data_IF_530920283792
#
_entry.id   IF_530920283792
#
_cell.length_a   1.000
_cell.length_b   1.000
_cell.length_c   1.000
_cell.angle_alpha   90.00
_cell.angle_beta   90.00
_cell.angle_gamma   90.00
#
_symmetry.space_group_name_H-M   'P 1'
#
loop_
_entity.id
_entity.type
_entity.pdbx_description
1 polymer ?
#
# COMPACT_ATOMS: atom_id res chain seq x y z
N UNK A 1 33.04 -16.02 -47.02
CA UNK A 1 32.07 -16.14 -46.50
C UNK A 1 31.57 -16.94 -45.50
N UNK A 2 31.36 -16.11 -44.18
CA UNK A 2 30.51 -16.75 -43.38
C UNK A 2 30.02 -15.45 -42.44
N UNK A 3 28.66 -15.58 -41.77
CA UNK A 3 27.43 -15.29 -40.92
C UNK A 3 27.31 -14.24 -40.46
N UNK A 4 26.60 -13.62 -41.07
CA UNK A 4 25.81 -12.84 -40.44
C UNK A 4 24.42 -13.25 -39.99
N UNK A 5 25.06 -13.78 -38.85
CA UNK A 5 23.47 -13.90 -37.58
C UNK A 5 23.70 -12.77 -36.99
N UNK A 6 22.76 -11.64 -37.04
CA UNK A 6 22.77 -10.73 -36.10
C UNK A 6 22.19 -10.71 -35.14
N UNK A 7 22.54 -11.22 -33.99
CA UNK A 7 21.50 -11.77 -32.84
C UNK A 7 20.01 -11.05 -32.50
N UNK A 8 19.27 -10.97 -32.46
CA UNK A 8 17.90 -10.80 -32.75
C UNK A 8 17.64 -10.87 -30.76
N UNK A 9 18.62 -9.56 -29.87
CA UNK A 9 18.29 -9.25 -28.81
C UNK A 9 16.46 -8.97 -28.72
N UNK A 10 15.59 -10.16 -28.14
CA UNK A 10 14.37 -10.01 -27.81
C UNK A 10 14.81 -9.09 -26.80
N UNK A 11 14.35 -8.15 -26.25
CA UNK A 11 14.52 -7.21 -24.98
C UNK A 11 13.57 -7.43 -24.05
N UNK A 12 13.98 -8.62 -22.98
CA UNK A 12 13.19 -9.69 -22.33
C UNK A 12 13.00 -8.65 -21.21
N UNK A 13 11.71 -7.84 -20.82
CA UNK A 13 11.34 -6.46 -20.04
C UNK A 13 11.57 -7.24 -18.97
N UNK A 14 12.81 -7.23 -18.06
CA UNK A 14 12.74 -8.31 -16.73
C UNK A 14 12.59 -7.11 -15.63
N UNK A 15 11.63 -6.85 -15.03
CA UNK A 15 11.16 -6.47 -13.68
C UNK A 15 11.83 -7.31 -12.56
N UNK A 16 12.49 -6.64 -11.73
CA UNK A 16 12.63 -7.73 -10.35
C UNK A 16 11.71 -6.84 -9.34
N UNK A 17 11.52 -8.18 -8.60
CA UNK A 17 10.19 -7.60 -7.19
C UNK A 17 11.19 -7.76 -6.36
N UNK A 18 11.06 -7.05 -5.01
CA UNK A 18 11.65 -7.11 -4.09
C UNK A 18 10.43 -6.85 -2.85
N UNK A 19 10.56 -7.64 -1.88
CA UNK A 19 9.81 -7.66 -0.77
C UNK A 19 10.56 -6.60 0.46
N UNK A 20 9.67 -5.56 0.91
CA UNK A 20 9.96 -4.04 1.51
C UNK A 20 9.42 -4.29 2.78
N UNK A 21 10.01 -4.58 4.09
CA UNK A 21 9.35 -4.89 5.64
C UNK A 21 9.79 -3.27 5.73
N UNK A 22 9.20 -2.93 6.86
CA UNK A 22 8.96 -1.97 7.26
C UNK A 22 8.31 -1.72 8.51
N UNK A 23 9.46 -1.19 9.62
CA UNK A 23 8.93 -1.15 11.30
C UNK A 23 8.08 0.31 11.05
N UNK A 24 7.03 -0.37 12.31
CA UNK A 24 6.19 1.00 12.49
C UNK A 24 6.81 1.75 13.70
N UNK A 25 6.95 2.95 13.64
CA UNK A 25 7.74 3.98 14.52
C UNK A 25 6.44 4.22 15.02
N UNK A 26 5.41 5.12 15.02
CA UNK A 26 4.84 5.82 15.16
C UNK A 26 3.14 5.49 14.85
N UNK A 27 2.22 5.85 15.75
CA UNK A 27 0.55 5.44 15.51
C UNK A 27 0.69 6.01 13.48
N UNK A 28 -0.28 5.43 13.45
CA UNK A 28 -0.94 5.78 11.91
C UNK A 28 -2.35 5.58 11.60
N UNK A 29 -2.70 6.84 10.98
CA UNK A 29 -4.01 6.77 10.12
C UNK A 29 -4.20 6.98 8.96
N UNK A 30 -4.97 6.02 8.63
CA UNK A 30 -4.85 5.63 6.84
C UNK A 30 -6.99 5.78 6.49
N UNK A 31 -7.64 6.82 6.43
CA UNK A 31 -8.55 7.03 6.41
C UNK A 31 -9.39 6.50 4.91
N UNK A 32 -10.56 5.87 5.73
CA UNK A 32 -11.24 4.72 5.05
C UNK A 32 -12.56 5.86 5.20
N UNK A 33 -13.74 5.82 5.49
CA UNK A 33 -14.77 6.30 5.65
C UNK A 33 -15.08 7.32 6.99
N UNK A 34 -15.25 8.33 7.05
CA UNK A 34 -15.47 9.22 8.12
C UNK A 34 -17.21 8.80 8.40
N UNK A 35 -17.08 8.40 9.65
CA UNK A 35 -18.61 7.72 10.44
C UNK A 35 -18.99 9.07 11.36
N UNK A 36 -19.75 10.19 11.07
CA UNK A 36 -19.97 10.46 12.19
C UNK A 36 -18.62 11.75 12.61
N UNK A 37 -18.28 12.01 13.97
CA UNK A 37 -17.21 12.83 14.34
C UNK A 37 -15.81 11.65 14.12
N UNK A 38 -16.21 10.22 14.04
CA UNK A 38 -14.67 9.28 13.99
C UNK A 38 -14.08 8.94 12.75
N UNK A 39 -13.03 9.26 12.62
CA UNK A 39 -12.41 9.27 11.25
C UNK A 39 -12.11 7.69 11.03
N UNK A 40 -11.87 6.28 10.66
CA UNK A 40 -11.80 4.77 11.24
C UNK A 40 -10.67 5.27 10.36
N UNK A 41 -9.78 4.14 10.55
CA UNK A 41 -8.54 3.75 10.15
C UNK A 41 -8.54 2.56 9.21
N UNK A 42 -7.75 2.07 8.21
CA UNK A 42 -7.89 0.96 7.56
C UNK A 42 -6.80 0.49 8.28
N UNK A 43 -6.93 -1.39 8.37
CA UNK A 43 -6.08 -2.15 9.33
C UNK A 43 -4.58 -2.47 8.30
N UNK A 44 -4.44 -1.91 7.43
CA UNK A 44 -3.20 -2.34 6.02
C UNK A 44 -3.27 -1.21 4.99
N UNK A 45 -2.10 -0.72 4.55
CA UNK A 45 -1.70 0.27 4.54
C UNK A 45 -1.86 -0.06 2.41
N UNK A 46 -2.91 0.75 1.93
CA UNK A 46 -2.99 0.97 0.46
C UNK A 46 -1.83 1.20 -0.57
N UNK A 47 -1.81 -0.09 -1.70
CA UNK A 47 -0.96 0.39 -2.61
C UNK A 47 -0.33 2.04 -3.01
N UNK A 48 -1.57 2.73 -2.91
CA UNK A 48 -1.21 3.88 -3.58
C UNK A 48 -1.14 4.89 -2.35
N UNK A 49 -1.40 4.40 -1.06
CA UNK A 49 -0.90 5.29 0.03
C UNK A 49 0.67 5.32 -0.12
N UNK A 50 1.20 4.07 -0.10
CA UNK A 50 2.62 3.17 0.24
C UNK A 50 3.02 4.19 -1.06
N UNK A 51 3.07 4.41 -2.51
CA UNK A 51 3.00 4.48 -3.66
C UNK A 51 3.53 6.28 -3.57
N UNK A 52 2.83 6.86 -2.54
CA UNK A 52 2.51 8.36 -2.55
C UNK A 52 3.67 8.86 -1.13
N UNK A 53 3.86 7.83 -0.13
CA UNK A 53 4.90 7.81 0.71
C UNK A 53 6.42 7.40 0.18
N UNK A 54 6.32 7.19 -0.74
CA UNK A 54 7.79 6.21 -1.50
C UNK A 54 8.03 7.90 -2.31
N UNK A 55 7.36 7.90 -3.23
CA UNK A 55 7.38 9.12 -4.19
C UNK A 55 7.63 10.22 -3.81
N UNK A 56 7.41 10.63 -2.66
CA UNK A 56 7.30 11.81 -1.20
C UNK A 56 9.00 11.40 -0.89
N UNK A 57 9.39 10.74 -0.41
CA UNK A 57 10.66 10.49 0.05
C UNK A 57 12.16 10.46 -0.73
N UNK A 58 11.54 9.77 -1.66
CA UNK A 58 12.33 9.96 -2.73
C UNK A 58 12.80 11.59 -3.92
N UNK A 59 11.68 11.89 -4.04
CA UNK A 59 11.75 13.16 -4.79
C UNK A 59 12.44 14.46 -3.55
N UNK A 60 11.85 14.20 -2.62
CA UNK A 60 13.09 14.49 -1.15
C UNK A 60 14.22 14.60 -1.24
N UNK A 61 14.88 13.51 -1.32
CA UNK A 61 15.96 13.20 -1.33
C UNK A 61 16.72 13.62 -2.58
N UNK A 62 16.18 13.64 -3.56
CA UNK A 62 16.98 14.26 -4.91
C UNK A 62 16.70 15.94 -5.42
N UNK A 63 16.05 16.07 -3.88
CA UNK A 63 15.91 18.07 -4.52
C UNK A 63 14.74 18.10 -5.31
N UNK A 64 13.98 17.67 -5.79
CA UNK A 64 12.72 17.39 -6.70
C UNK A 64 11.55 18.85 -5.92
N UNK A 65 11.18 19.59 -7.17
CA UNK A 65 10.10 20.56 -6.40
C UNK A 65 8.76 19.92 -7.12
N UNK A 66 7.95 19.91 -6.44
CA UNK A 66 6.63 19.24 -6.59
C UNK A 66 5.94 18.78 -8.12
N UNK A 67 6.44 20.16 -8.51
CA UNK A 67 6.03 20.22 -10.43
C UNK A 67 6.45 19.23 -11.15
N UNK A 68 7.87 18.33 -10.15
CA UNK A 68 8.46 17.90 -11.09
C UNK A 68 8.58 16.71 -10.65
N UNK A 69 7.47 16.16 -10.25
CA UNK A 69 7.49 14.53 -9.46
C UNK A 69 7.05 13.44 -10.67
N UNK A 70 6.58 13.88 -11.92
CA UNK A 70 5.97 13.00 -12.53
C UNK A 70 6.93 11.79 -13.15
N UNK A 71 8.32 12.20 -13.43
CA UNK A 71 9.48 10.99 -13.84
C UNK A 71 9.72 9.74 -12.31
N UNK A 72 9.30 10.73 -11.14
CA UNK A 72 9.74 10.17 -9.77
C UNK A 72 8.33 9.07 -10.06
N UNK A 73 7.53 9.41 -9.75
CA UNK A 73 6.03 8.50 -9.76
C UNK A 73 5.85 7.53 -10.48
N UNK A 74 6.51 7.24 -11.66
CA UNK A 74 6.48 6.21 -12.26
C UNK A 74 7.11 4.66 -12.10
N UNK A 75 8.39 5.51 -10.92
CA UNK A 75 8.95 4.74 -10.41
C UNK A 75 8.50 3.20 -9.45
N UNK A 76 8.00 3.48 -9.00
CA UNK A 76 7.12 3.35 -7.71
C UNK A 76 5.36 2.54 -7.96
N UNK A 77 5.11 2.72 -9.40
CA UNK A 77 3.83 2.80 -9.71
C UNK A 77 3.46 1.26 -8.95
N UNK A 78 4.39 -0.17 -9.70
CA UNK A 78 4.57 -1.29 -9.38
C UNK A 78 4.39 -1.46 -7.69
N UNK A 79 3.71 -1.37 -7.00
CA UNK A 79 3.42 -1.39 -5.62
C UNK A 79 2.43 -2.11 -5.18
N UNK A 80 2.31 -3.52 -4.42
CA UNK A 80 1.30 -3.95 -3.65
C UNK A 80 0.46 -3.16 -2.65
N UNK A 81 -0.35 -3.61 -1.88
CA UNK A 81 -0.31 -3.18 -0.59
C UNK A 81 0.01 -3.52 0.09
N UNK A 82 0.23 -3.10 1.52
CA UNK A 82 1.13 -3.51 2.61
C UNK A 82 0.50 -4.02 3.92
N UNK A 83 0.53 -4.97 4.25
CA UNK A 83 0.04 -5.92 5.00
C UNK A 83 0.87 -5.53 6.63
N UNK A 84 0.08 -6.14 7.44
CA UNK A 84 1.18 -5.99 9.35
C UNK A 84 1.69 -7.72 9.29
N UNK A 85 2.52 -7.47 10.00
CA UNK A 85 3.25 -8.86 9.95
C UNK A 85 3.82 -8.97 11.82
N UNK A 86 4.20 -9.43 12.61
CA UNK A 86 4.65 -9.99 13.64
C UNK A 86 6.37 -9.98 13.51
N UNK A 87 6.61 -10.36 12.72
CA UNK A 87 8.42 -10.89 12.68
C UNK A 87 8.53 -9.40 11.48
N UNK A 88 10.16 -9.30 11.71
CA UNK A 88 10.91 -8.67 11.48
C UNK A 88 11.50 -8.23 9.97
N UNK A 89 11.44 -10.08 9.75
CA UNK A 89 11.47 -10.79 8.49
C UNK A 89 10.53 -10.49 7.72
N UNK A 90 9.62 -10.14 8.23
CA UNK A 90 7.85 -10.11 7.16
C UNK A 90 7.95 -11.57 6.79
N UNK A 91 8.10 -12.68 7.27
CA UNK A 91 8.12 -13.88 7.33
C UNK A 91 6.56 -14.70 6.90
N UNK A 92 6.10 -14.07 8.20
CA UNK A 92 4.80 -14.65 8.31
C UNK A 92 4.08 -13.40 8.02
N UNK A 93 3.30 -13.06 6.89
CA UNK A 93 2.67 -11.56 6.25
C UNK A 93 0.89 -11.78 6.84
N UNK A 94 0.30 -11.10 7.64
CA UNK A 94 -1.29 -11.00 7.50
C UNK A 94 -1.86 -10.64 6.78
N UNK A 95 -2.19 -11.72 5.44
CA UNK A 95 -2.95 -11.57 4.69
C UNK A 95 -4.21 -11.51 4.77
N UNK A 96 -5.11 -10.07 4.25
CA UNK A 96 -6.55 -10.33 4.47
C UNK A 96 -7.01 -11.31 3.68
N UNK A 97 -8.43 -12.13 4.71
CA UNK A 97 -9.38 -13.08 3.81
C UNK A 97 -11.08 -12.85 5.01
N UNK A 98 -12.00 -12.62 3.57
CA UNK A 98 -13.65 -12.89 4.65
C UNK A 98 -13.87 -14.16 4.72
N UNK A 99 -14.01 -14.33 6.00
CA UNK A 99 -14.93 -15.79 6.61
C UNK A 99 -15.74 -15.16 7.57
N UNK A 100 -17.42 -15.78 7.40
CA UNK A 100 -18.37 -15.61 7.86
C UNK A 100 -18.65 -13.86 8.29
N UNK A 101 -18.43 -13.35 7.00
CA UNK A 101 -19.24 -12.28 6.53
C UNK A 101 -17.86 -10.99 7.17
N UNK A 102 -17.23 -11.47 8.04
CA UNK A 102 -15.72 -10.88 8.72
C UNK A 102 -14.55 -10.83 8.19
N UNK A 103 -13.91 -9.70 8.11
CA UNK A 103 -12.67 -9.77 8.01
C UNK A 103 -11.21 -10.48 9.01
N UNK A 104 -10.48 -11.16 8.40
CA UNK A 104 -9.66 -11.76 8.91
C UNK A 104 -8.29 -11.93 8.28
N UNK A 105 -7.37 -11.44 9.13
CA UNK A 105 -5.87 -11.19 9.09
C UNK A 105 -5.27 -12.20 9.36
N UNK A 106 -4.79 -13.14 7.97
CA UNK A 106 -3.63 -14.26 8.35
C UNK A 106 -4.87 -15.54 8.65
N UNK A 107 -4.13 -16.56 8.88
CA UNK A 107 -4.98 -17.61 9.40
C UNK A 107 -6.41 -17.69 10.29
N UNK A 108 -6.17 -16.93 11.61
CA UNK A 108 -6.77 -16.59 12.73
C UNK A 108 -7.01 -15.65 13.22
N UNK A 109 -6.87 -14.17 12.86
CA UNK A 109 -6.96 -13.17 13.41
C UNK A 109 -8.18 -11.98 12.75
N UNK A 110 -9.21 -12.40 13.44
CA UNK A 110 -10.57 -11.23 13.31
C UNK A 110 -9.88 -9.65 13.67
N UNK A 111 -10.77 -8.97 12.33
CA UNK A 111 -10.19 -7.65 12.44
C UNK A 111 -10.42 -6.97 13.58
N UNK A 112 -11.87 -7.32 14.53
CA UNK A 112 -12.26 -6.85 15.72
C UNK A 112 -11.23 -6.86 17.01
N UNK A 113 -10.54 -8.35 16.64
CA UNK A 113 -9.25 -8.63 17.72
C UNK A 113 -8.09 -7.75 17.56
N UNK A 114 -7.93 -7.51 16.20
CA UNK A 114 -6.60 -6.76 15.56
C UNK A 114 -7.08 -5.22 16.09
N UNK A 115 -8.05 -5.13 16.21
CA UNK A 115 -8.38 -3.40 16.52
C UNK A 115 -8.44 -3.55 17.87
N UNK A 116 -8.90 -4.52 18.78
CA UNK A 116 -9.26 -4.17 20.02
C UNK A 116 -7.60 -3.97 20.59
N UNK A 117 -6.83 -4.83 20.06
CA UNK A 117 -4.96 -5.19 20.08
C UNK A 117 -4.24 -3.53 19.48
N UNK A 118 -4.67 -3.78 18.93
CA UNK A 118 -3.61 -2.44 17.71
C UNK A 118 -4.14 -1.22 17.41
N UNK A 119 -5.41 -0.89 17.74
CA UNK A 119 -6.12 0.87 17.77
C UNK A 119 -6.28 1.10 18.86
N UNK A 120 -6.24 2.56 18.93
CA UNK A 120 -7.01 3.71 20.03
C UNK A 120 -7.36 4.69 19.02
N UNK A 121 -7.69 5.75 19.77
CA UNK A 121 -8.47 7.15 19.33
C UNK A 121 -7.49 8.21 19.64
N UNK A 122 -7.00 8.81 18.91
CA UNK A 122 -6.46 10.05 18.54
C UNK A 122 -7.09 10.41 18.86
N UNK A 123 -7.04 12.34 19.94
CA UNK A 123 -8.38 12.90 19.83
C UNK A 123 -7.22 14.59 19.83
N UNK A 124 -7.67 15.01 18.27
CA UNK A 124 -6.95 16.44 18.57
C UNK A 124 -7.79 17.63 18.27
N UNK A 125 -7.36 19.12 19.41
CA UNK A 125 -8.23 20.07 18.81
C UNK A 125 -7.49 21.28 18.30
N UNK A 126 -7.83 21.76 17.34
CA UNK A 126 -7.27 23.09 16.66
C UNK A 126 -7.20 24.15 17.91
N UNK A 127 -6.01 24.38 18.03
CA UNK A 127 -6.05 25.54 18.54
C UNK A 127 -6.13 27.02 17.97
N UNK A 128 -6.90 27.89 17.72
CA UNK A 128 -7.06 29.01 17.47
C UNK A 128 -5.88 30.04 17.93
N UNK A 129 -5.23 30.73 17.15
CA UNK A 129 -3.77 31.20 16.83
C UNK A 129 -4.05 32.59 17.62
N UNK A 130 -5.50 33.14 17.52
CA UNK A 130 -5.38 34.29 18.24
C UNK A 130 -6.12 34.27 20.04
N UNK A 131 -6.83 33.22 20.00
CA UNK A 131 -7.16 33.47 21.35
C UNK A 131 -6.45 32.67 22.02
N UNK A 132 -5.73 31.57 21.38
CA UNK A 132 -4.81 30.35 22.24
C UNK A 132 -5.73 29.32 23.01
N UNK A 133 -7.64 29.34 22.68
CA UNK A 133 -7.96 28.29 23.14
C UNK A 133 -8.47 27.20 21.91
N UNK A 134 -8.95 25.97 22.41
CA UNK A 134 -9.34 25.43 21.05
C UNK A 134 -11.14 26.34 20.10
N UNK A 135 -10.12 25.92 18.94
CA UNK A 135 -11.49 26.20 17.80
C UNK A 135 -12.99 25.81 18.65
N UNK A 136 -13.96 26.25 18.46
CA UNK A 136 -15.65 25.32 18.70
C UNK A 136 -15.61 24.33 17.45
N UNK A 137 -15.78 23.54 17.60
CA UNK A 137 -16.57 21.73 16.06
C UNK A 137 -14.61 21.45 16.09
N UNK A 138 -14.12 21.89 16.66
CA UNK A 138 -12.43 21.88 16.06
C UNK A 138 -12.47 19.66 16.40
N UNK A 139 -13.09 19.19 17.24
CA UNK A 139 -12.77 18.07 18.22
C UNK A 139 -12.72 16.62 16.87
N UNK A 140 -11.39 16.34 16.30
CA UNK A 140 -11.21 15.10 15.59
C UNK A 140 -11.11 14.05 16.50
N UNK A 141 -11.11 13.15 15.71
CA UNK A 141 -11.34 11.97 16.66
C UNK A 141 -10.97 10.69 15.48
N UNK A 142 -9.60 10.73 15.44
CA UNK A 142 -9.31 9.60 14.69
C UNK A 142 -8.94 8.24 15.47
N UNK A 143 -9.00 7.42 15.07
CA UNK A 143 -8.55 5.83 15.21
C UNK A 143 -7.00 5.75 14.53
N UNK A 144 -6.19 5.62 15.30
CA UNK A 144 -4.93 4.91 14.84
C UNK A 144 -5.08 3.88 15.01
N UNK A 145 -3.38 2.99 13.95
CA UNK A 145 -3.47 2.06 14.34
C UNK A 145 -1.83 1.96 15.40
N UNK A 146 -1.50 1.84 16.28
CA UNK A 146 -0.30 1.37 17.42
C UNK A 146 0.85 0.87 16.74
N UNK A 147 1.99 1.21 17.47
CA UNK A 147 3.08 0.44 16.46
C UNK A 147 3.40 -0.72 17.68
N UNK A 148 2.78 -0.96 18.65
CA UNK A 148 2.53 -2.15 19.65
C UNK A 148 1.79 -2.55 20.03
N UNK A 149 1.32 -3.33 20.30
CA UNK A 149 0.24 -3.96 21.11
C UNK A 149 0.00 -3.72 22.32
N UNK A 150 -1.34 -3.35 22.61
CA UNK A 150 -1.95 -2.62 24.06
C UNK A 150 -1.70 -3.98 25.22
N UNK A 151 -1.60 -4.96 24.79
CA UNK A 151 -1.46 -5.95 25.55
C UNK A 151 -0.34 -6.77 25.79
N UNK A 152 0.98 -7.01 24.88
CA UNK A 152 1.70 -7.93 25.08
C UNK A 152 3.15 -6.62 24.46
N UNK A 153 3.49 -5.62 23.99
CA UNK A 153 4.16 -4.60 23.55
C UNK A 153 4.85 -5.32 22.42
N UNK A 154 3.77 -6.16 21.40
CA UNK A 154 4.57 -7.03 20.48
C UNK A 154 4.28 -5.81 19.39
N UNK A 155 5.33 -5.95 18.57
CA UNK A 155 5.61 -4.55 17.13
C UNK A 155 4.74 -4.80 15.99
N UNK A 156 4.19 -3.89 15.70
CA UNK A 156 3.95 -4.03 13.85
C UNK A 156 4.93 -3.86 13.01
N UNK A 157 5.12 -4.49 11.68
CA UNK A 157 5.95 -4.17 10.78
C UNK A 157 4.89 -4.67 9.74
N UNK A 158 5.29 -3.76 8.23
CA UNK A 158 4.42 -3.97 7.45
C UNK A 158 4.99 -4.35 6.04
N UNK A 159 4.91 -5.50 5.48
CA UNK A 159 5.45 -5.96 4.30
C UNK A 159 4.68 -6.12 3.17
N UNK A 160 5.53 -5.40 2.31
CA UNK A 160 4.79 -5.67 0.76
C UNK A 160 5.59 -5.61 -0.57
N UNK A 161 5.25 -5.64 -1.34
CA UNK A 161 6.19 -6.21 -3.01
C UNK A 161 5.98 -4.61 -3.35
N UNK A 162 7.74 -4.35 -4.11
CA UNK A 162 7.95 -3.22 -4.98
C UNK A 162 8.53 -4.17 -6.00
N UNK A 163 7.72 -3.80 -7.50
CA UNK A 163 8.35 -3.79 -9.00
C UNK A 163 9.41 -3.14 -9.26
N UNK A 164 10.33 -3.16 -9.32
CA UNK A 164 11.43 -2.39 -10.50
C UNK A 164 11.76 -2.55 -11.56
N UNK A 165 11.87 -1.86 -12.72
CA UNK A 165 12.53 -1.84 -14.14
C UNK A 165 14.06 -2.31 -14.12
N UNK A 166 14.21 -3.14 -14.97
CA UNK A 166 15.69 -3.58 -15.30
C UNK A 166 16.64 -2.55 -15.01
N UNK A 167 16.21 -1.27 -15.99
CA UNK A 167 16.86 -0.23 -16.09
C UNK A 167 17.38 0.78 -14.86
N UNK A 168 16.60 1.01 -13.99
CA UNK A 168 15.91 1.32 -12.46
C UNK A 168 16.49 1.23 -11.28
N UNK A 169 16.94 -0.43 -11.61
CA UNK A 169 17.63 -1.19 -10.08
C UNK A 169 18.62 -0.81 -9.40
N UNK A 170 19.91 -0.20 -9.84
CA UNK A 170 20.46 0.17 -9.51
C UNK A 170 20.46 1.45 -8.86
N UNK A 171 19.86 2.72 -9.60
CA UNK A 171 19.29 3.60 -9.06
C UNK A 171 18.40 3.50 -7.75
N UNK A 172 17.58 2.64 -7.44
CA UNK A 172 16.42 2.66 -6.52
C UNK A 172 16.73 1.69 -5.57
N UNK A 173 17.42 0.75 -5.89
CA UNK A 173 18.64 0.20 -4.50
C UNK A 173 19.11 0.71 -3.60
N UNK A 174 19.57 2.04 -4.02
CA UNK A 174 20.38 3.00 -3.39
C UNK A 174 19.54 3.78 -2.40
N UNK A 175 18.10 3.85 -2.66
CA UNK A 175 16.99 4.47 -2.32
C UNK A 175 16.38 3.84 -0.93
N UNK A 176 16.23 2.76 -0.82
CA UNK A 176 16.01 1.06 -0.14
C UNK A 176 17.41 0.73 0.62
N UNK A 177 17.87 1.97 1.35
CA UNK A 177 18.69 1.58 2.17
C UNK A 177 18.12 0.97 3.53
N UNK A 178 17.93 -0.44 3.90
CA UNK A 178 17.40 -0.72 5.04
C UNK A 178 18.61 0.16 6.60
N UNK A 179 17.46 0.59 7.47
CA UNK A 179 17.69 0.77 8.48
C UNK A 179 18.03 2.77 8.59
N UNK A 180 18.37 2.79 7.19
CA UNK A 180 18.27 4.39 6.83
C UNK A 180 17.15 5.19 6.24
N UNK A 181 16.31 4.29 5.20
CA UNK A 181 14.63 4.81 4.63
C UNK A 181 13.77 5.03 5.80
N UNK A 182 13.13 6.32 6.25
CA UNK A 182 12.21 6.44 6.93
C UNK A 182 11.28 6.99 5.37
N UNK A 183 10.12 6.70 5.79
CA UNK A 183 8.94 7.38 5.01
C UNK A 183 7.97 7.69 6.15
N UNK A 184 6.87 8.67 5.52
CA UNK A 184 5.32 8.92 6.03
C UNK A 184 4.27 8.58 5.49
N UNK A 185 3.76 7.17 6.27
CA UNK A 185 2.20 7.29 5.26
C UNK A 185 0.94 7.72 6.12
N UNK A 186 0.12 8.10 5.33
CA UNK A 186 -1.14 8.36 5.37
C UNK A 186 -1.59 9.65 5.49
N UNK A 187 -2.52 10.23 5.92
CA UNK A 187 -3.00 11.19 5.81
C UNK A 187 -3.12 12.61 6.39
N UNK A 188 -2.24 12.49 7.68
CA UNK A 188 -2.20 13.79 8.29
C UNK A 188 -0.61 13.63 9.50
N UNK A 189 0.29 13.78 8.36
CA UNK A 189 1.48 13.77 8.71
C UNK A 189 2.29 15.34 9.81
N UNK A 190 0.65 16.26 9.73
CA UNK A 190 0.77 17.61 10.87
C UNK A 190 0.69 17.30 12.14
N UNK A 191 0.40 16.06 12.63
CA UNK A 191 -0.38 15.37 13.94
C UNK A 191 1.58 14.26 14.61
N UNK A 192 2.47 14.59 13.41
CA UNK A 192 3.68 13.86 14.05
C UNK A 192 3.10 11.78 13.35
N UNK A 193 2.24 11.81 13.12
CA UNK A 193 2.32 10.63 13.04
C UNK A 193 2.24 9.94 11.72
N UNK A 194 2.32 8.29 11.51
CA UNK A 194 2.88 7.87 10.24
C UNK A 194 4.30 7.04 10.03
N UNK A 195 5.36 7.63 10.59
CA UNK A 195 6.23 7.52 10.49
C UNK A 195 7.01 5.51 10.56
N UNK A 196 7.56 5.51 9.48
CA UNK A 196 8.12 3.77 8.89
C UNK A 196 9.21 4.06 9.20
N UNK A 197 9.77 2.67 9.63
CA UNK A 197 11.48 2.86 8.67
C UNK A 197 11.42 1.45 8.27
N UNK A 198 12.52 1.20 6.87
CA UNK A 198 12.55 0.16 6.46
C UNK A 198 13.44 -0.83 6.77
N UNK A 199 12.96 -2.09 7.29
CA UNK A 199 14.51 -2.86 7.86
C UNK A 199 14.57 -3.90 7.37
N UNK A 200 14.07 -4.22 6.11
CA UNK A 200 14.24 -5.48 5.08
C UNK A 200 13.85 -5.20 3.84
N UNK A 201 15.23 -5.36 3.26
CA UNK A 201 14.83 -5.54 1.50
C UNK A 201 14.94 -6.84 0.86
N UNK A 202 14.31 -7.52 0.62
CA UNK A 202 15.15 -8.73 -0.45
C UNK A 202 14.40 -9.15 -1.35
N UNK A 203 15.07 -10.01 -2.91
CA UNK A 203 14.40 -10.58 -3.95
C UNK A 203 13.14 -11.19 -3.71
N UNK A 204 12.18 -10.81 -4.46
CA UNK A 204 11.10 -12.02 -4.66
C UNK A 204 11.18 -12.58 -5.95
N UNK A 205 10.62 -14.09 -5.90
CA UNK A 205 10.22 -14.89 -7.39
C UNK A 205 9.27 -15.33 -7.09
N UNK A 206 8.34 -16.28 -8.54
CA UNK A 206 7.72 -17.52 -8.60
C UNK A 206 7.24 -17.59 -7.77
N UNK A 207 7.12 -18.18 -6.20
CA UNK A 207 5.95 -18.63 -5.59
C UNK A 207 5.71 -17.38 -4.79
N UNK A 208 6.46 -16.81 -3.88
CA UNK A 208 6.30 -15.90 -3.33
C UNK A 208 5.49 -14.71 -4.21
N UNK A 209 5.37 -14.47 -5.23
CA UNK A 209 4.71 -13.11 -6.75
C UNK A 209 3.01 -13.84 -6.34
N UNK A 210 3.26 -15.57 -6.40
CA UNK A 210 1.59 -16.14 -6.57
C UNK A 210 0.70 -15.88 -5.11
N UNK A 211 1.51 -15.50 -3.37
CA UNK A 211 0.93 -15.47 -2.42
C UNK A 211 0.44 -14.04 -2.43
N UNK A 212 0.88 -12.83 -3.14
CA UNK A 212 0.27 -11.35 -3.40
C UNK A 212 -0.87 -11.73 -5.00
N UNK A 213 -1.16 -13.04 -5.51
CA UNK A 213 -1.40 -12.83 -6.59
C UNK A 213 -1.34 -12.29 -8.18
N UNK A 214 -0.04 -11.94 -7.90
CA UNK A 214 0.63 -11.38 -9.03
C UNK A 214 1.99 -12.62 -9.66
N UNK A 215 1.67 -12.17 -11.01
CA UNK A 215 3.45 -13.12 -11.54
C UNK A 215 4.70 -12.04 -11.65
N UNK A 216 5.76 -12.61 -12.37
CA UNK A 216 6.87 -11.31 -12.71
C UNK A 216 6.94 -10.42 -13.05
N UNK A 217 5.89 -10.22 -14.28
CA UNK A 217 5.35 -8.87 -14.76
C UNK A 217 4.09 -7.93 -14.11
N UNK A 218 4.28 -8.55 -13.24
CA UNK A 218 3.11 -8.22 -12.44
C UNK A 218 1.87 -8.04 -12.56
N UNK A 219 1.29 -8.90 -13.50
CA UNK A 219 -0.79 -8.99 -13.72
C UNK A 219 -1.02 -9.96 -12.65
N UNK A 220 -1.77 -9.63 -12.66
CA UNK A 220 -3.17 -10.98 -12.13
C UNK A 220 -2.55 -12.44 -12.37
N UNK A 221 -2.58 -13.11 -11.02
CA UNK A 221 -1.97 -14.54 -11.11
C UNK A 221 -3.06 -14.90 -9.72
N UNK A 222 -4.07 -14.92 -10.27
CA UNK A 222 -5.46 -15.93 -9.58
C UNK A 222 -6.22 -16.60 -10.62
N UNK A 223 -6.17 -17.71 -10.53
CA UNK A 223 -7.62 -18.20 -11.15
C UNK A 223 -8.61 -18.50 -10.08
N UNK A 224 -8.99 -19.02 -8.88
CA UNK A 224 -9.71 -18.92 -8.26
C UNK A 224 -9.00 -18.61 -6.63
N UNK A 225 -9.45 -17.85 -5.60
CA UNK A 225 -8.57 -17.63 -4.36
C UNK A 225 -8.64 -16.55 -3.72
N UNK A 226 -8.46 -15.51 -2.74
CA UNK A 226 -8.00 -14.62 -1.63
C UNK A 226 -7.53 -13.71 -3.06
N UNK A 227 -7.74 -12.51 -2.69
CA UNK A 227 -6.67 -10.85 -3.42
C UNK A 227 -6.36 -10.79 -2.30
N UNK A 228 -4.89 -10.37 -2.57
CA UNK A 228 -4.37 -9.83 -1.27
C UNK A 228 -3.65 -7.82 -2.04
N UNK A 229 -4.81 -8.05 -3.29
CA UNK A 229 -4.59 -6.47 -3.61
C UNK A 229 -5.47 -5.57 -3.89
N UNK A 230 -6.33 -4.66 -4.26
CA UNK A 230 -7.39 -3.85 -5.07
C UNK A 230 -7.67 -4.99 -6.52
N UNK A 231 -8.76 -5.10 -7.02
CA UNK A 231 -9.28 -5.73 -8.13
C UNK A 231 -10.01 -4.35 -8.87
N UNK A 232 -10.44 -4.13 -9.99
CA UNK A 232 -10.80 -3.60 -10.64
C UNK A 232 -12.17 -4.51 -11.35
N UNK A 233 -13.07 -3.77 -10.59
CA UNK A 233 -14.34 -4.32 -11.01
C UNK A 233 -14.48 -4.15 -12.91
N UNK A 234 -14.78 -5.40 -13.34
CA UNK A 234 -14.39 -5.62 -14.76
C UNK A 234 -14.75 -7.01 -15.52
N UNK A 235 -15.14 -6.90 -16.80
CA UNK A 235 -15.34 -8.12 -17.57
C UNK A 235 -14.39 -8.95 -17.02
N UNK A 236 -14.82 -11.01 -16.52
CA UNK A 236 -14.06 -11.23 -16.65
C UNK A 236 -13.46 -11.64 -15.35
N UNK A 237 -13.97 -10.66 -13.99
CA UNK A 237 -13.67 -11.27 -12.60
C UNK A 237 -15.37 -11.27 -12.17
N UNK A 238 -14.96 -12.83 -11.56
CA UNK A 238 -16.38 -12.96 -10.92
C UNK A 238 -16.38 -12.86 -9.38
N UNK A 239 -16.66 -12.35 -8.62
CA UNK A 239 -16.48 -11.57 -7.38
C UNK A 239 -17.85 -12.96 -6.24
N UNK A 240 -16.83 -13.88 -5.73
CA UNK A 240 -17.33 -14.84 -5.16
C UNK A 240 -17.72 -14.29 -3.57
N UNK A 241 -16.80 -13.22 -2.81
CA UNK A 241 -17.22 -13.21 -1.62
C UNK A 241 -16.04 -12.42 -0.88
N UNK A 242 -17.13 -11.42 0.07
CA UNK A 242 -16.27 -10.17 0.38
C UNK A 242 -16.54 -9.34 0.45
N UNK A 243 -15.99 -7.75 0.05
CA UNK A 243 -16.66 -6.44 -0.24
C UNK A 243 -16.35 -5.74 -1.63
N UNK A 244 -16.81 -4.95 -2.07
CA UNK A 244 -16.41 -3.35 -2.62
C UNK A 244 -16.50 -2.69 -2.45
N UNK A 245 -15.73 -1.41 -2.99
CA UNK A 245 -15.07 -0.24 -2.10
C UNK A 245 -15.08 1.00 -3.71
N UNK A 246 -15.84 1.73 -3.50
CA UNK A 246 -15.27 2.80 -4.43
C UNK A 246 -14.09 3.52 -3.76
N UNK A 247 -12.63 3.68 -4.50
CA UNK A 247 -11.79 3.96 -3.97
C UNK A 247 -10.99 5.02 -5.01
N UNK A 248 -10.33 6.39 -4.29
CA UNK A 248 -9.30 7.23 -4.99
C UNK A 248 -8.27 6.78 -5.36
N UNK A 249 -7.65 6.41 -6.34
CA UNK A 249 -6.34 5.78 -6.58
C UNK A 249 -5.67 7.53 -6.41
N UNK A 250 -5.73 8.21 -7.32
CA UNK A 250 -4.77 9.63 -7.27
C UNK A 250 -6.03 10.94 -7.20
N UNK A 251 -5.18 11.78 -6.32
CA UNK A 251 -5.44 13.30 -6.43
C UNK A 251 -4.40 14.00 -7.57
N UNK A 252 -4.90 15.21 -8.12
CA UNK A 252 -4.32 16.33 -8.32
C UNK A 252 -3.83 17.05 -7.53
N UNK A 253 -3.55 17.71 -6.72
CA UNK A 253 -3.76 18.52 -6.09
C UNK A 253 -2.72 19.88 -6.40
N UNK A 254 -2.69 20.04 -8.17
CA UNK A 254 -2.09 21.83 -8.48
C UNK A 254 -3.22 22.65 -8.59
N UNK A 255 -4.05 22.58 -7.88
CA UNK A 255 -5.37 23.49 -7.62
C UNK A 255 -5.98 23.28 -6.25
N UNK A 256 -6.52 24.64 -5.65
CA UNK A 256 -6.77 24.87 -4.79
C UNK A 256 -7.74 23.92 -4.13
N UNK A 257 -8.78 23.26 -4.81
CA UNK A 257 -9.54 22.28 -4.63
C UNK A 257 -8.95 21.23 -5.16
N UNK A 258 -8.66 20.13 -4.94
CA UNK A 258 -7.83 19.22 -5.31
C UNK A 258 -8.90 18.15 -6.25
N UNK A 259 -8.61 17.80 -7.77
CA UNK A 259 -9.10 17.15 -8.82
C UNK A 259 -8.79 15.43 -8.33
N UNK A 260 -10.13 14.58 -8.74
CA UNK A 260 -9.95 13.08 -8.51
C UNK A 260 -9.27 13.12 -9.67
N UNK A 261 -7.95 12.80 -9.83
CA UNK A 261 -7.17 12.07 -11.35
C UNK A 261 -7.62 10.41 -11.95
N UNK A 262 -7.69 9.74 -10.71
CA UNK A 262 -8.17 8.53 -10.86
C UNK A 262 -9.02 7.67 -9.91
N UNK A 263 -10.43 7.25 -10.11
CA UNK A 263 -10.73 6.28 -8.99
C UNK A 263 -11.45 5.23 -9.88
N UNK A 264 -11.94 4.02 -8.85
CA UNK A 264 -12.53 2.79 -9.24
C UNK A 264 -13.53 2.30 -8.50
N UNK A 265 -14.27 1.74 -9.02
CA UNK A 265 -15.02 0.95 -7.92
C UNK A 265 -14.09 -0.61 -8.47
N UNK A 266 -13.96 -1.00 -6.74
CA UNK A 266 -13.19 -2.56 -7.35
C UNK A 266 -13.21 -2.97 -5.76
N UNK A 267 -13.13 -4.67 -5.87
CA UNK A 267 -12.99 -5.60 -5.30
C UNK A 267 -11.99 -5.49 -3.63
N UNK A 268 -12.08 -5.48 -2.76
CA UNK A 268 -11.08 -4.66 -2.04
C UNK A 268 -10.24 -6.37 -1.08
N UNK A 269 -9.06 -6.19 -0.80
CA UNK A 269 -8.55 -7.17 -0.56
C UNK A 269 -8.79 -8.68 0.62
N UNK A 270 -9.09 -9.35 0.77
CA UNK A 270 -9.60 -10.45 1.12
C UNK A 270 -10.47 -11.32 1.09
N UNK A 271 -11.17 -10.52 -0.40
CA UNK A 271 -12.18 -10.88 -1.04
C UNK A 271 -11.74 -12.31 -2.10
N UNK A 272 -12.84 -12.91 -1.89
CA UNK A 272 -12.50 -14.38 -2.88
C UNK A 272 -13.28 -14.00 -4.24
N UNK A 273 -12.84 -14.45 -5.55
CA UNK A 273 -12.87 -14.04 -6.77
C UNK A 273 -12.43 -15.03 -7.61
N UNK A 274 -13.47 -15.87 -8.45
CA UNK A 274 -12.75 -16.42 -9.88
C UNK A 274 -12.41 -15.57 -11.43
N UNK A 275 -11.43 -15.76 -11.59
CA UNK A 275 -10.78 -14.72 -12.60
C UNK A 275 -10.97 -15.43 -14.25
N UNK A 276 -11.38 -15.42 -15.12
CA UNK A 276 -11.22 -15.46 -16.58
C UNK A 276 -10.23 -14.41 -17.66
N UNK A 277 -10.28 -13.19 -16.89
CA UNK A 277 -9.59 -12.08 -17.53
C UNK A 277 -8.04 -12.15 -17.22
N UNK A 278 -7.11 -12.27 -18.13
CA UNK A 278 -5.63 -12.07 -18.54
C UNK A 278 -5.27 -11.10 -18.37
N UNK A 279 -5.77 -10.00 -18.45
CA UNK A 279 -5.27 -8.67 -19.11
C UNK A 279 -5.09 -7.34 -17.81
N UNK A 280 -5.02 -7.88 -16.69
CA UNK A 280 -4.86 -6.87 -15.25
C UNK A 280 -3.70 -6.98 -15.00
N UNK A 281 -2.94 -5.65 -15.12
CA UNK A 281 -2.00 -5.21 -14.29
C UNK A 281 -1.81 -4.65 -12.94
N UNK A 282 -0.82 -4.90 -11.83
CA UNK A 282 -0.43 -4.12 -10.80
C UNK A 282 -0.19 -2.88 -11.20
N UNK A 283 -0.96 -1.64 -10.20
CA UNK A 283 -0.81 -0.40 -10.07
C UNK A 283 -1.00 0.33 -9.11
N UNK A 284 0.08 0.97 -8.20
CA UNK A 284 -0.45 1.42 -7.13
C UNK A 284 -1.19 0.17 -5.84
N UNK A 285 -1.05 -0.38 -6.09
CA UNK A 285 -1.76 -1.43 -4.98
C UNK A 285 -3.01 -2.12 -5.78
N UNK A 286 -3.62 -1.66 -7.07
CA UNK A 286 -4.74 -1.94 -7.62
C UNK A 286 -4.50 -2.73 -8.69
N UNK A 287 -4.86 -3.78 -9.22
CA UNK A 287 -4.96 -4.37 -10.21
C UNK A 287 -6.28 -4.43 -11.14
N UNK A 288 -5.96 -3.76 -12.33
CA UNK A 288 -6.71 -2.71 -13.45
C UNK A 288 -6.31 -3.07 -14.64
N UNK A 289 -7.37 -3.08 -15.30
CA UNK A 289 -7.71 -3.61 -16.77
C UNK A 289 -6.94 -2.96 -17.70
N UNK A 290 -5.73 -3.98 -18.38
CA UNK A 290 -5.03 -2.80 -19.36
C UNK A 290 -5.74 -2.84 -20.73
N UNK A 291 -6.05 -1.90 -21.34
CA UNK A 291 -6.60 -1.31 -22.75
C UNK A 291 -5.81 -1.29 -24.17
#
# INVERSE_FOLDING_TARGET
MPDTMRKHWVIIMNKKWYKLVFEQLDPIHIGKTAYGVISETRIFIPGWTMWGALVNSYAGKIGLEPDNFKDVQHLFERVTCFYPSFDNEGNAVLFPKFEGGELYLGADYPENVFRMEFTDTFVSTAINPISLTAEEESLHEMEVILPKSKRNKRQIYWSGLIGIEAENIDKMLNFFEEGRLEITVGGDSRYGLGRLRLISKRGEDGEALGQWGINEKGELNIREGVTANYIEFSTGIHFLKGKTEYIIIEFNFQKAIPEVKESRLCIIPGSKIRNTNKNMELKKGVLLTVK
#
